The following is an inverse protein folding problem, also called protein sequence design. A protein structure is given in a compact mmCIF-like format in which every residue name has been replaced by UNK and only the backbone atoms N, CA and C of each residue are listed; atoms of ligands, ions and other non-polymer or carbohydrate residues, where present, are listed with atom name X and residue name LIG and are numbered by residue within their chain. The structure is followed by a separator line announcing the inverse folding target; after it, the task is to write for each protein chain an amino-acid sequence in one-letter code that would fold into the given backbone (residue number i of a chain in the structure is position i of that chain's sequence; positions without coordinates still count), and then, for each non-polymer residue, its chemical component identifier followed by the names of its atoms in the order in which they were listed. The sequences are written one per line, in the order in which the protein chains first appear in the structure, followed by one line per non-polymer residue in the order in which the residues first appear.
data_IF_522227597626
#
_entry.id   IF_522227597626
#
_cell.length_a   1.000
_cell.length_b   1.000
_cell.length_c   1.000
_cell.angle_alpha   90.00
_cell.angle_beta   90.00
_cell.angle_gamma   90.00
#
_symmetry.space_group_name_H-M   'P 1'
#
loop_
_entity.id
_entity.type
_entity.pdbx_description
1 polymer ?
#
# COMPACT_ATOMS: atom_id res chain seq x y z
N UNK A 1 -30.16 14.18 14.37
CA UNK A 1 -28.28 14.84 13.71
C UNK A 1 -27.72 13.81 14.02
N UNK A 2 -27.13 12.52 13.26
CA UNK A 2 -26.23 11.91 14.29
C UNK A 2 -24.83 12.31 13.21
N UNK A 3 -23.82 12.25 14.38
CA UNK A 3 -22.45 12.95 13.80
C UNK A 3 -22.36 11.19 12.68
N UNK A 4 -21.86 12.03 11.72
CA UNK A 4 -21.28 10.92 10.84
C UNK A 4 -19.29 10.67 11.40
N UNK A 5 -19.69 9.46 11.63
CA UNK A 5 -18.39 8.94 12.66
C UNK A 5 -17.97 8.78 11.27
N UNK A 6 -16.36 9.67 10.71
CA UNK A 6 -15.68 9.53 9.53
C UNK A 6 -14.92 8.12 10.02
N UNK A 7 -15.39 7.18 9.32
CA UNK A 7 -15.08 6.44 9.18
C UNK A 7 -13.47 6.21 8.85
N UNK A 8 -12.84 5.82 10.43
CA UNK A 8 -11.37 5.79 9.77
C UNK A 8 -10.97 4.72 9.31
N UNK A 9 -10.88 4.95 8.11
CA UNK A 9 -9.98 3.95 7.29
C UNK A 9 -8.94 2.75 8.18
N UNK A 10 -8.94 1.80 7.59
CA UNK A 10 -7.81 1.22 7.80
C UNK A 10 -6.51 1.18 7.55
N UNK A 11 -5.06 0.79 8.03
CA UNK A 11 -4.15 0.70 7.79
C UNK A 11 -3.65 -0.19 6.99
N UNK A 12 -2.26 0.49 5.93
CA UNK A 12 -1.96 -0.54 5.07
C UNK A 12 -1.19 -1.25 5.63
N UNK A 13 -0.21 -1.32 7.10
CA UNK A 13 -0.09 -2.13 7.62
C UNK A 13 -0.89 -3.45 7.99
N UNK A 14 -2.14 -3.07 8.55
CA UNK A 14 -3.00 -3.72 9.09
C UNK A 14 -3.54 -5.02 8.33
N UNK A 15 -3.85 -4.44 6.64
CA UNK A 15 -4.43 -5.09 5.47
C UNK A 15 -3.01 -5.92 4.75
N UNK A 16 -2.26 -5.32 4.72
CA UNK A 16 -0.55 -5.96 4.37
C UNK A 16 -0.91 -7.07 5.58
N UNK A 17 -0.92 -7.17 6.69
CA UNK A 17 -0.51 -8.38 7.84
C UNK A 17 -1.89 -9.35 8.03
N UNK A 18 -3.28 -8.73 7.53
CA UNK A 18 -4.24 -9.64 7.17
C UNK A 18 -4.42 -10.46 6.19
N UNK A 19 -4.16 -9.38 4.83
CA UNK A 19 -3.93 -10.24 3.51
C UNK A 19 -2.75 -11.58 3.38
N UNK A 20 -2.25 -11.76 3.85
CA UNK A 20 -0.37 -12.33 4.07
C UNK A 20 0.10 -13.00 5.19
N UNK A 21 -0.59 -12.62 6.64
CA UNK A 21 -0.23 -13.15 7.44
C UNK A 21 -1.21 -14.20 8.07
N UNK A 22 -2.52 -14.10 7.93
CA UNK A 22 -3.71 -14.43 8.86
C UNK A 22 -3.89 -16.08 8.29
N UNK A 23 -3.45 -16.07 7.31
CA UNK A 23 -3.34 -17.93 7.13
C UNK A 23 -2.70 -18.89 8.03
N UNK A 24 -1.82 -18.27 8.69
CA UNK A 24 -1.31 -18.96 9.76
C UNK A 24 -1.61 -19.26 10.69
N UNK A 25 -2.47 -18.56 11.55
CA UNK A 25 -3.58 -18.90 12.43
C UNK A 25 -4.74 -20.71 12.12
N UNK A 26 -4.95 -20.38 10.83
CA UNK A 26 -5.45 -22.07 10.40
C UNK A 26 -4.87 -23.05 10.02
N UNK A 27 -3.76 -22.99 10.15
CA UNK A 27 -2.41 -23.75 9.77
C UNK A 27 -2.34 -24.57 10.97
N UNK A 28 -2.59 -23.96 12.05
CA UNK A 28 -2.33 -24.66 13.78
C UNK A 28 -3.38 -25.68 14.03
N UNK A 29 -4.43 -25.63 13.39
CA UNK A 29 -5.47 -26.37 13.71
C UNK A 29 -5.76 -27.81 12.45
N UNK A 30 -5.01 -27.70 11.77
CA UNK A 30 -5.07 -28.98 10.85
C UNK A 30 -4.18 -29.96 11.37
N UNK A 31 -4.54 -30.75 12.51
CA UNK A 31 -3.42 -31.71 12.76
C UNK A 31 -4.37 -33.34 12.26
N UNK A 32 -5.43 -33.17 11.80
CA UNK A 32 -5.61 -34.35 11.04
C UNK A 32 -5.58 -34.19 9.34
N UNK A 33 -5.16 -34.60 8.90
CA UNK A 33 -5.17 -35.56 7.11
C UNK A 33 -5.03 -34.25 5.97
N UNK A 34 -4.47 -35.06 5.14
CA UNK A 34 -4.17 -34.67 4.00
C UNK A 34 -3.83 -33.03 3.17
N UNK A 35 -2.65 -32.44 3.33
CA UNK A 35 -2.34 -31.45 2.97
C UNK A 35 -2.63 -30.90 1.15
N UNK A 36 -3.60 -30.31 0.57
CA UNK A 36 -3.83 -29.53 -0.37
C UNK A 36 -3.13 -28.08 -0.47
N UNK A 37 -1.65 -28.07 -0.57
CA UNK A 37 -0.83 -26.58 -0.14
C UNK A 37 -0.94 -26.01 -1.95
N UNK A 38 -1.63 -25.21 -1.92
CA UNK A 38 -1.99 -23.91 -3.15
C UNK A 38 -0.75 -23.08 -2.36
N UNK A 39 0.57 -23.38 -3.29
CA UNK A 39 1.71 -22.27 -3.57
C UNK A 39 1.51 -21.36 -4.20
N UNK A 40 0.51 -20.49 -4.09
CA UNK A 40 0.80 -18.80 -5.04
C UNK A 40 2.36 -18.65 -5.10
N UNK A 41 3.12 -18.64 -5.49
CA UNK A 41 4.41 -18.48 -5.47
C UNK A 41 5.24 -17.20 -4.63
N UNK A 42 4.63 -16.65 -3.78
CA UNK A 42 4.70 -15.36 -3.39
C UNK A 42 4.19 -15.31 -1.77
N UNK A 43 3.91 -16.61 -1.13
CA UNK A 43 3.94 -16.31 0.17
C UNK A 43 5.23 -15.69 0.74
N UNK A 44 4.40 -15.22 2.09
CA UNK A 44 5.54 -14.47 3.19
C UNK A 44 6.13 -15.24 3.75
N UNK A 45 7.58 -14.65 4.07
CA UNK A 45 8.28 -15.35 5.10
C UNK A 45 8.69 -14.47 6.20
N UNK A 46 7.99 -15.45 7.40
CA UNK A 46 8.28 -14.80 8.36
C UNK A 46 9.97 -14.97 9.07
N UNK A 47 10.55 -13.67 9.99
CA UNK A 47 11.67 -13.97 10.04
C UNK A 47 11.78 -13.23 11.65
N UNK A 48 12.69 -13.27 12.34
CA UNK A 48 13.23 -12.71 13.44
C UNK A 48 12.72 -10.94 13.53
N UNK A 49 12.90 -10.47 12.21
CA UNK A 49 12.99 -8.91 12.52
C UNK A 49 11.37 -8.93 11.80
N UNK A 50 10.47 -9.85 11.78
CA UNK A 50 8.91 -9.33 11.06
C UNK A 50 8.94 -10.15 9.95
N UNK A 51 7.80 -9.91 9.02
CA UNK A 51 7.31 -10.54 7.93
C UNK A 51 7.95 -9.73 6.97
N UNK A 52 8.58 -10.86 5.54
CA UNK A 52 9.27 -10.76 4.43
C UNK A 52 8.31 -11.02 3.29
N UNK A 53 8.09 -10.28 2.69
CA UNK A 53 7.61 -10.50 1.65
C UNK A 53 8.17 -11.33 0.25
N UNK A 54 8.51 -12.68 -0.34
CA UNK A 54 9.41 -12.95 -1.51
C UNK A 54 8.33 -12.39 -2.61
N UNK A 55 7.11 -11.43 -2.45
CA UNK A 55 6.42 -10.98 -3.44
C UNK A 55 7.09 -9.78 -4.34
N UNK A 56 7.35 -9.41 -5.78
CA UNK A 56 7.68 -8.55 -6.65
C UNK A 56 6.45 -7.52 -6.43
N UNK A 57 5.40 -8.30 -5.91
CA UNK A 57 3.68 -7.18 -5.96
C UNK A 57 2.92 -7.28 -4.72
N UNK A 58 2.83 -6.52 -4.69
CA UNK A 58 1.35 -6.15 -3.16
C UNK A 58 -0.14 -5.88 -3.99
N UNK A 59 -0.98 -6.14 -3.98
CA UNK A 59 -1.83 -5.72 -4.07
C UNK A 59 -3.58 -6.03 -2.47
N UNK A 60 -3.96 -4.81 -2.97
CA UNK A 60 -4.64 -4.12 -1.67
C UNK A 60 -5.85 -3.52 -2.12
N UNK A 61 -6.39 -3.65 -2.93
CA UNK A 61 -7.80 -3.01 -3.87
C UNK A 61 -8.74 -3.26 -3.11
N UNK A 62 -9.51 -2.39 -2.95
CA UNK A 62 -11.18 -2.36 -1.88
C UNK A 62 -10.92 -2.59 -0.47
N UNK A 63 -9.01 -2.59 0.13
CA UNK A 63 -9.92 -2.55 1.60
C UNK A 63 -9.84 -1.51 2.35
N UNK A 64 -10.42 -0.30 2.03
CA UNK A 64 -10.61 0.82 2.33
C UNK A 64 -9.57 1.33 3.55
N UNK A 65 -8.66 1.16 2.79
CA UNK A 65 -6.78 1.50 3.59
C UNK A 65 -7.32 3.40 3.53
N UNK A 66 -6.77 3.68 4.47
CA UNK A 66 -6.72 5.40 4.40
C UNK A 66 -5.03 5.99 4.95
N UNK A 67 -4.59 5.05 5.24
CA UNK A 67 -3.05 5.52 5.84
C UNK A 67 -2.34 4.67 5.50
N UNK A 68 -1.16 4.68 6.19
CA UNK A 68 -0.02 3.41 6.25
C UNK A 68 0.10 2.90 7.40
N UNK A 69 -0.21 3.30 8.66
CA UNK A 69 0.00 2.65 9.85
C UNK A 69 1.63 2.85 10.29
N UNK A 70 1.82 1.14 10.56
CA UNK A 70 3.15 1.33 11.05
C UNK A 70 4.42 1.19 9.64
N UNK A 71 5.44 2.33 9.68
CA UNK A 71 6.01 2.49 8.59
C UNK A 71 6.87 1.85 8.74
N UNK A 72 7.61 0.72 9.42
CA UNK A 72 8.60 -0.14 9.89
C UNK A 72 8.05 -1.26 9.39
N UNK A 73 7.52 -1.34 9.96
CA UNK A 73 6.51 -2.79 9.53
C UNK A 73 6.32 -2.75 8.32
N UNK A 74 6.22 -2.13 7.58
CA UNK A 74 5.64 -1.95 6.10
C UNK A 74 7.37 -2.48 5.20
N UNK A 75 8.41 -1.65 6.47
CA UNK A 75 9.42 -1.44 5.32
C UNK A 75 9.88 -2.80 5.37
N UNK A 76 10.06 -3.08 6.52
CA UNK A 76 10.40 -5.16 6.74
C UNK A 76 9.60 -6.08 6.02
N UNK A 77 8.40 -5.54 5.38
CA UNK A 77 7.61 -6.86 4.80
C UNK A 77 7.53 -6.40 3.42
N UNK A 78 8.22 -5.25 2.93
CA UNK A 78 7.78 -4.99 1.30
C UNK A 78 8.75 -4.65 1.10
N UNK A 79 10.29 -5.20 1.96
CA UNK A 79 11.77 -4.91 1.11
C UNK A 79 11.93 -5.32 -0.21
N UNK A 80 10.78 -6.21 -0.68
CA UNK A 80 11.07 -6.69 -1.98
C UNK A 80 10.53 -6.70 -3.17
N UNK A 81 9.31 -5.52 -2.73
CA UNK A 81 8.21 -5.32 -3.20
C UNK A 81 8.46 -3.88 -4.70
N UNK A 82 8.17 -4.00 -5.75
CA UNK A 82 8.32 -3.54 -6.90
C UNK A 82 7.22 -2.82 -7.04
N UNK A 83 6.04 -3.37 -6.90
CA UNK A 83 4.86 -2.99 -7.52
C UNK A 83 3.71 -3.15 -6.05
N UNK A 84 2.91 -1.97 -6.27
CA UNK A 84 1.59 -1.64 -4.80
C UNK A 84 0.60 -1.55 -5.70
N UNK A 85 -0.47 -2.30 -6.25
CA UNK A 85 -2.01 -1.96 -6.04
C UNK A 85 -2.37 -1.72 -5.20
N UNK A 86 -3.11 -0.10 -4.98
CA UNK A 86 -3.91 0.20 -3.66
C UNK A 86 -4.76 1.05 -4.67
N UNK A 87 -5.32 0.45 -5.28
CA UNK A 87 -6.97 1.31 -5.95
C UNK A 87 -7.88 1.19 -5.64
N UNK A 88 -9.29 1.89 -5.75
CA UNK A 88 -9.71 1.58 -4.75
C UNK A 88 -10.57 1.88 -3.48
N UNK A 89 -9.30 2.45 -2.89
CA UNK A 89 -9.02 2.76 -1.16
C UNK A 89 -9.50 4.32 -0.92
N UNK A 90 -9.26 4.23 0.22
CA UNK A 90 -9.21 5.53 0.86
C UNK A 90 -8.64 6.35 0.88
N UNK A 91 -7.42 6.62 0.34
CA UNK A 91 -6.14 7.76 0.61
C UNK A 91 -6.66 8.67 -0.03
N UNK A 92 -6.74 10.16 0.81
CA UNK A 92 -6.76 11.48 0.52
C UNK A 92 -6.01 12.20 0.93
N UNK A 93 -4.91 12.24 0.95
CA UNK A 93 -3.57 12.37 1.96
C UNK A 93 -2.25 12.41 1.56
N UNK A 94 -1.40 13.15 0.50
CA UNK A 94 -0.62 12.83 -0.48
C UNK A 94 1.02 12.53 0.77
N UNK A 95 0.91 13.11 2.13
CA UNK A 95 1.60 12.91 3.19
C UNK A 95 1.62 11.39 3.16
N UNK A 96 0.54 10.86 3.65
CA UNK A 96 0.16 9.43 3.92
C UNK A 96 1.07 8.53 2.62
N UNK A 97 0.59 9.01 1.42
CA UNK A 97 1.57 8.73 0.02
C UNK A 97 2.88 8.70 0.24
N UNK A 98 3.12 9.90 1.06
CA UNK A 98 4.85 10.13 0.47
C UNK A 98 5.41 9.12 2.03
N UNK A 99 4.46 8.99 3.30
CA UNK A 99 5.00 8.23 3.95
C UNK A 99 5.00 6.50 3.49
N UNK A 100 4.23 6.48 2.65
CA UNK A 100 3.92 4.91 2.28
C UNK A 100 5.52 4.82 1.34
N UNK A 101 5.49 5.46 0.21
CA UNK A 101 6.66 5.26 -0.67
C UNK A 101 8.20 5.47 -0.06
N UNK A 102 8.56 6.07 1.27
CA UNK A 102 9.73 6.57 2.17
C UNK A 102 9.80 5.23 2.54
N UNK A 103 8.56 4.10 3.02
CA UNK A 103 8.93 2.95 3.73
C UNK A 103 8.84 1.65 2.69
N UNK A 104 8.97 1.96 1.22
CA UNK A 104 9.10 1.20 0.29
C UNK A 104 10.00 1.29 -0.89
N UNK A 105 11.57 1.06 -0.84
CA UNK A 105 12.77 1.56 -1.36
C UNK A 105 12.62 0.99 -2.59
N UNK A 106 12.57 -0.08 -2.77
CA UNK A 106 12.34 -0.63 -4.46
C UNK A 106 10.59 -0.30 -5.12
N UNK A 107 10.06 -0.07 -4.58
CA UNK A 107 8.99 0.21 -6.05
C UNK A 107 8.88 1.08 -7.03
N UNK A 108 8.56 0.62 -7.87
CA UNK A 108 8.70 1.15 -9.34
C UNK A 108 7.37 1.60 -9.72
N UNK A 109 6.30 0.60 -9.50
CA UNK A 109 4.98 1.22 -9.68
C UNK A 109 4.38 1.56 -8.36
N UNK A 110 3.39 2.50 -8.74
CA UNK A 110 2.09 2.33 -7.57
C UNK A 110 0.49 2.67 -8.27
N UNK A 111 -0.27 1.70 -7.55
CA UNK A 111 -1.68 1.91 -8.39
C UNK A 111 -2.38 2.75 -7.79
N UNK A 112 -2.80 4.08 -7.34
CA UNK A 112 -3.50 4.95 -6.63
C UNK A 112 -5.03 5.10 -7.33
N UNK A 113 -5.01 4.78 -7.97
CA UNK A 113 -6.50 4.62 -9.11
C UNK A 113 -7.71 4.80 -8.06
N UNK A 114 -8.87 5.66 -8.42
CA UNK A 114 -10.24 5.62 -7.56
C UNK A 114 -9.75 5.52 -6.21
N UNK A 115 -8.90 6.73 -5.57
CA UNK A 115 -8.53 6.93 -4.09
C UNK A 115 -9.36 8.56 -4.11
N UNK A 116 -9.90 8.61 -3.07
CA UNK A 116 -10.58 10.65 -2.90
C UNK A 116 -9.64 11.40 -2.76
N UNK A 117 -8.17 11.33 -3.98
CA UNK A 117 -7.64 13.17 -3.40
C UNK A 117 -8.74 14.24 -3.26
N UNK A 118 -8.06 15.01 -2.84
CA UNK A 118 -8.76 16.58 -2.68
C UNK A 118 -8.59 17.14 -4.01
N UNK A 119 -9.68 17.74 -4.61
CA UNK A 119 -9.68 18.79 -5.80
C UNK A 119 -9.35 20.27 -5.31
N UNK A 120 -8.00 20.61 -5.74
CA UNK A 120 -7.18 21.77 -5.44
C UNK A 120 -6.00 21.59 -4.80
N UNK A 121 -5.46 23.12 -5.18
CA UNK A 121 -3.63 23.19 -4.95
C UNK A 121 -3.60 22.66 -3.31
N UNK A 122 -2.86 21.20 -3.45
CA UNK A 122 -2.61 20.52 -1.70
C UNK A 122 -1.01 20.66 -1.67
N UNK A 123 -0.31 21.15 -0.58
CA UNK A 123 0.80 21.26 -0.90
C UNK A 123 1.78 20.27 -1.17
N UNK A 124 1.63 19.96 -1.99
CA UNK A 124 3.04 18.10 -2.07
C UNK A 124 4.11 18.29 -0.90
N UNK A 125 4.14 17.52 0.00
CA UNK A 125 5.50 17.58 0.79
C UNK A 125 6.49 17.84 -0.06
N UNK A 126 7.59 19.02 1.08
CA UNK A 126 8.67 19.67 0.06
C UNK A 126 9.77 18.20 -0.51
N UNK A 127 9.92 17.37 0.88
CA UNK A 127 10.47 16.15 0.71
C UNK A 127 10.55 14.83 -0.04
N UNK A 128 9.20 15.20 -0.77
CA UNK A 128 8.91 14.10 -1.64
C UNK A 128 10.33 13.72 -2.50
N UNK A 129 10.92 12.42 -2.80
CA UNK A 129 11.20 12.17 -3.80
C UNK A 129 11.33 10.60 -4.06
N UNK A 130 10.45 10.08 -5.18
CA UNK A 130 10.43 8.82 -5.43
C UNK A 130 11.00 8.36 -6.84
N UNK A 131 12.82 8.06 -6.11
CA UNK A 131 13.90 8.11 -6.83
C UNK A 131 13.58 6.92 -7.57
N UNK A 132 12.93 5.94 -7.52
CA UNK A 132 12.85 4.08 -7.71
C UNK A 132 11.52 4.45 -9.18
N UNK A 133 10.35 5.38 -8.53
CA UNK A 133 8.95 5.15 -9.33
C UNK A 133 9.44 5.45 -10.02
N UNK A 134 8.70 4.37 -11.25
CA UNK A 134 8.72 5.13 -12.55
C UNK A 134 7.25 4.72 -13.11
N UNK A 135 6.19 4.55 -12.42
CA UNK A 135 4.57 4.02 -12.79
C UNK A 135 3.83 4.89 -11.42
N UNK A 136 3.04 6.06 -12.10
CA UNK A 136 2.36 6.35 -10.86
C UNK A 136 0.64 6.05 -11.51
N UNK A 137 -0.10 5.51 -11.68
CA UNK A 137 -1.01 5.08 -11.80
C UNK A 137 -2.41 5.89 -10.97
N UNK A 138 -2.94 6.91 -11.68
CA UNK A 138 -4.39 8.13 -11.03
C UNK A 138 -5.12 8.31 -11.82
N UNK A 139 -5.79 6.92 -12.37
CA UNK A 139 -7.02 6.50 -12.72
C UNK A 139 -8.41 6.88 -12.10
N UNK A 140 -9.52 7.95 -12.25
CA UNK A 140 -10.78 7.88 -11.73
C UNK A 140 -10.34 8.72 -10.45
N UNK A 141 -9.51 9.10 -9.99
CA UNK A 141 -8.72 10.04 -8.75
C UNK A 141 -9.26 11.44 -9.03
N UNK A 142 -10.12 12.02 -10.41
CA UNK A 142 -10.44 13.13 -10.12
C UNK A 142 -9.72 14.43 -9.96
N UNK A 143 -8.16 14.27 -9.57
CA UNK A 143 -7.02 14.72 -9.81
C UNK A 143 -6.73 15.88 -11.07
N UNK A 144 -6.79 17.09 -11.04
CA UNK A 144 -6.78 18.27 -11.60
C UNK A 144 -5.47 18.30 -12.50
N UNK A 145 -4.99 19.04 -13.53
CA UNK A 145 -4.06 18.80 -14.24
C UNK A 145 -2.70 19.22 -13.24
N UNK A 146 -3.04 20.66 -13.26
CA UNK A 146 -1.94 21.27 -12.32
C UNK A 146 -1.02 20.27 -11.59
N UNK A 147 -1.84 19.54 -10.56
CA UNK A 147 -1.49 18.68 -9.52
C UNK A 147 -0.55 17.28 -10.21
N UNK A 148 -1.18 16.93 -11.49
CA UNK A 148 -0.27 16.31 -12.05
C UNK A 148 1.04 16.81 -12.65
N UNK A 149 0.97 17.96 -13.01
CA UNK A 149 2.28 18.53 -12.96
C UNK A 149 3.29 19.23 -12.18
N UNK A 150 2.65 19.00 -11.08
CA UNK A 150 3.50 18.74 -9.65
C UNK A 150 4.12 17.79 -9.28
N UNK A 151 3.27 16.53 -9.24
CA UNK A 151 3.66 15.18 -9.21
C UNK A 151 4.92 14.83 -10.25
N UNK A 152 4.85 15.09 -11.54
CA UNK A 152 5.87 14.68 -12.37
C UNK A 152 7.15 15.42 -12.07
N UNK A 153 6.95 16.62 -11.59
CA UNK A 153 8.38 17.20 -10.83
C UNK A 153 8.96 15.70 -9.43
N UNK A 154 8.17 15.29 -8.70
CA UNK A 154 8.66 14.59 -7.98
C UNK A 154 9.22 13.17 -8.24
N UNK A 155 8.76 12.43 -9.57
CA UNK A 155 8.94 11.49 -9.97
C UNK A 155 10.72 11.54 -10.83
N UNK A 156 11.64 10.88 -10.72
CA UNK A 156 12.94 10.38 -11.92
C UNK A 156 12.24 11.06 -13.18
N UNK A 157 13.35 11.46 -14.27
CA UNK A 157 13.52 11.98 -15.34
C UNK A 157 13.75 10.81 -15.99
#
# INVERSE_FOLDING_TARGET
MAATEVLRGRSFSDALYERYCDFDSTFNDLKNGCDIVFFVGSSPKKTESGLVLNASTVVLTDEQISHVGDPNAVAISCSQVELVDISSNAFSDWHEISLLLSSLPHVKTINLSFNPFPIGFHILPIELQWPNLNTLCLNGSHIELDMIVELLKKTPK
#
